data_IF_094262575962
#
_entry.id   IF_094262575962
#
_cell.length_a   1.000
_cell.length_b   1.000
_cell.length_c   1.000
_cell.angle_alpha   90.00
_cell.angle_beta   90.00
_cell.angle_gamma   90.00
#
_symmetry.space_group_name_H-M   'P 1'
#
loop_
_entity.id
_entity.type
_entity.pdbx_description
1 polymer ?
#
# COMPACT_ATOMS: atom_id res chain seq x y z
N UNK A 1 5.70 -20.87 12.39
CA UNK A 1 4.71 -21.36 11.77
C UNK A 1 4.43 -20.02 10.44
N UNK A 2 4.54 -20.33 9.47
CA UNK A 2 4.71 -20.04 8.52
C UNK A 2 3.00 -19.40 7.43
N UNK A 3 2.06 -18.71 8.65
CA UNK A 3 0.81 -18.69 8.03
C UNK A 3 1.15 -18.45 6.41
N UNK A 4 0.12 -19.84 5.60
CA UNK A 4 0.27 -19.52 4.40
C UNK A 4 -0.45 -18.29 4.16
N UNK A 5 0.37 -17.44 4.10
CA UNK A 5 -0.29 -15.76 3.15
C UNK A 5 -0.88 -15.71 1.44
N UNK A 6 -0.91 -17.23 0.36
CA UNK A 6 -1.17 -17.47 -0.33
C UNK A 6 -2.06 -18.49 -0.64
N UNK A 7 -3.26 -17.73 -1.43
CA UNK A 7 -3.97 -18.57 -1.72
C UNK A 7 -4.11 -18.72 -3.89
N UNK A 8 -4.03 -19.94 -3.88
CA UNK A 8 -3.94 -20.90 -5.50
C UNK A 8 -5.35 -21.34 -6.06
N UNK A 9 -5.14 -21.33 -6.92
CA UNK A 9 -6.52 -21.54 -8.22
C UNK A 9 -7.57 -20.54 -8.35
N UNK A 10 -8.46 -20.54 -9.21
CA UNK A 10 -9.24 -19.24 -9.87
C UNK A 10 -10.46 -19.28 -9.26
N UNK A 11 -10.82 -20.10 -8.14
CA UNK A 11 -12.14 -20.26 -7.55
C UNK A 11 -12.07 -19.96 -6.07
N UNK A 12 -10.64 -20.33 -5.68
CA UNK A 12 -10.54 -19.85 -4.61
C UNK A 12 -9.87 -18.76 -4.00
N UNK A 13 -9.31 -17.90 -4.84
CA UNK A 13 -9.06 -16.19 -5.29
C UNK A 13 -10.61 -15.79 -5.07
N UNK A 14 -11.15 -16.08 -6.24
CA UNK A 14 -12.69 -15.37 -6.04
C UNK A 14 -13.71 -15.93 -4.86
N UNK A 15 -13.27 -16.57 -4.38
CA UNK A 15 -14.23 -16.76 -3.20
C UNK A 15 -13.11 -16.10 -1.84
N UNK A 16 -12.40 -16.11 -1.87
CA UNK A 16 -11.30 -15.15 -0.93
C UNK A 16 -11.53 -13.41 -1.08
N UNK A 17 -11.93 -12.94 -2.25
CA UNK A 17 -12.49 -11.56 -2.71
C UNK A 17 -13.70 -11.46 -1.83
N UNK A 18 -14.68 -12.23 -2.57
CA UNK A 18 -16.08 -12.00 -2.17
C UNK A 18 -15.91 -12.47 -0.43
N UNK A 19 -15.17 -13.02 0.09
CA UNK A 19 -15.35 -13.20 1.38
C UNK A 19 -14.57 -12.11 2.31
N UNK A 20 -14.45 -10.89 1.74
CA UNK A 20 -13.84 -10.37 2.10
C UNK A 20 -12.24 -10.06 2.74
N UNK A 21 -11.57 -11.09 2.35
CA UNK A 21 -10.16 -11.38 2.54
C UNK A 21 -9.60 -10.23 2.12
N UNK A 22 -8.27 -9.15 2.91
CA UNK A 22 -7.48 -8.58 2.73
C UNK A 22 -6.43 -9.09 1.63
N UNK A 23 -6.56 -8.99 0.18
CA UNK A 23 -5.80 -9.11 -0.90
C UNK A 23 -4.81 -8.15 -1.25
N UNK A 24 -3.42 -8.55 -1.06
CA UNK A 24 -2.18 -7.39 -1.23
C UNK A 24 -2.13 -7.56 -2.72
N UNK A 25 -1.88 -8.44 -3.21
CA UNK A 25 -2.10 -8.46 -5.22
C UNK A 25 -2.75 -9.86 -5.32
N UNK A 26 -2.50 -10.16 -6.70
CA UNK A 26 -3.48 -11.22 -7.88
C UNK A 26 -1.84 -11.45 -8.42
N UNK A 27 -1.53 -12.45 -8.77
CA UNK A 27 -0.74 -12.76 -9.99
C UNK A 27 -1.89 -13.81 -10.89
N UNK A 28 -1.79 -13.68 -12.25
CA UNK A 28 -2.30 -14.57 -13.34
C UNK A 28 -1.31 -14.44 -14.16
N UNK A 29 -1.51 -15.68 -14.91
CA UNK A 29 -0.78 -16.28 -16.13
C UNK A 29 -1.14 -15.66 -17.41
N UNK A 30 0.22 -15.13 -17.72
CA UNK A 30 0.59 -14.50 -19.00
C UNK A 30 -0.94 -15.59 -19.96
N UNK A 31 -1.44 -15.47 -21.06
CA UNK A 31 -2.48 -15.59 -21.73
C UNK A 31 -3.46 -16.65 -21.29
N UNK A 32 -3.41 -16.49 -19.93
CA UNK A 32 -4.87 -17.76 -19.44
C UNK A 32 -6.07 -16.88 -20.22
N UNK A 33 -6.82 -17.82 -20.29
CA UNK A 33 -8.38 -17.66 -21.45
C UNK A 33 -9.34 -18.09 -20.32
N UNK A 34 -10.61 -18.03 -20.56
CA UNK A 34 -12.04 -18.68 -20.00
C UNK A 34 -12.68 -17.63 -19.46
N UNK A 35 -14.15 -18.34 -19.17
CA UNK A 35 -14.83 -17.80 -18.28
C UNK A 35 -14.52 -17.25 -17.03
N UNK A 36 -13.96 -18.42 -16.55
CA UNK A 36 -13.85 -17.73 -14.73
C UNK A 36 -12.88 -16.71 -14.55
N UNK A 37 -11.69 -16.46 -15.63
CA UNK A 37 -11.11 -15.67 -15.78
C UNK A 37 -11.48 -14.18 -16.05
N UNK A 38 -12.06 -14.39 -17.19
CA UNK A 38 -13.07 -13.29 -17.16
C UNK A 38 -13.64 -12.52 -16.03
N UNK A 39 -14.27 -13.42 -15.41
CA UNK A 39 -15.04 -12.95 -13.95
C UNK A 39 -14.30 -13.06 -12.76
N UNK A 40 -13.05 -13.48 -12.51
CA UNK A 40 -12.33 -13.10 -11.66
C UNK A 40 -11.28 -11.89 -12.08
N UNK A 41 -11.24 -10.86 -13.42
CA UNK A 41 -10.60 -10.00 -13.74
C UNK A 41 -11.87 -8.57 -13.34
N UNK A 42 -12.95 -9.32 -13.63
CA UNK A 42 -13.83 -8.47 -13.59
C UNK A 42 -14.20 -7.93 -12.11
N UNK A 43 -13.56 -8.94 -11.13
CA UNK A 43 -14.07 -8.83 -9.96
C UNK A 43 -13.16 -8.07 -9.50
N UNK A 44 -11.60 -8.44 -9.59
CA UNK A 44 -10.05 -7.79 -9.30
C UNK A 44 -10.40 -6.36 -9.40
N UNK A 45 -11.22 -5.76 -10.60
CA UNK A 45 -11.31 -4.48 -11.02
C UNK A 45 -12.30 -4.33 -10.30
N UNK A 46 -13.87 -4.40 -10.63
CA UNK A 46 -14.57 -3.72 -9.27
C UNK A 46 -14.08 -3.42 -7.90
N UNK A 47 -12.85 -4.22 -7.71
CA UNK A 47 -12.94 -4.00 -5.99
C UNK A 47 -11.06 -3.49 -5.81
N UNK A 48 -10.44 -2.91 -6.89
CA UNK A 48 -9.22 -2.11 -6.90
C UNK A 48 -8.83 -2.95 -6.86
N UNK A 49 -8.20 -4.40 -6.79
CA UNK A 49 -7.30 -5.02 -6.22
C UNK A 49 -6.66 -4.96 -6.89
N UNK A 50 -4.98 -4.81 -6.76
CA UNK A 50 -3.54 -5.35 -7.47
C UNK A 50 -3.38 -6.27 -8.32
N UNK A 51 -3.01 -6.17 -9.51
CA UNK A 51 -3.08 -7.42 -10.02
C UNK A 51 -1.70 -7.37 -11.16
N UNK A 52 -0.98 -8.47 -11.18
CA UNK A 52 -0.30 -8.54 -12.57
C UNK A 52 -0.24 -10.02 -13.14
N UNK A 53 -0.41 -9.22 -14.63
CA UNK A 53 0.37 -10.99 -15.87
C UNK A 53 1.93 -10.88 -15.99
N UNK A 54 1.86 -12.17 -15.51
CA UNK A 54 3.42 -13.20 -14.92
C UNK A 54 3.37 -14.36 -15.37
N UNK A 55 4.94 -14.85 -16.47
CA UNK A 55 5.15 -16.06 -16.63
C UNK A 55 4.58 -17.02 -15.86
N UNK A 56 4.11 -18.43 -16.66
CA UNK A 56 4.03 -19.70 -15.21
C UNK A 56 5.20 -19.86 -14.68
N UNK A 57 6.34 -19.48 -14.82
CA UNK A 57 7.98 -19.81 -14.30
C UNK A 57 7.63 -19.01 -13.34
N UNK A 58 6.93 -18.12 -12.99
CA UNK A 58 7.24 -16.76 -11.95
C UNK A 58 5.97 -18.02 -10.93
N UNK A 59 4.60 -18.19 -11.29
CA UNK A 59 3.75 -18.55 -10.43
C UNK A 59 4.36 -20.43 -9.79
N UNK A 60 5.10 -20.50 -10.68
CA UNK A 60 5.51 -22.29 -9.92
C UNK A 60 6.47 -22.05 -8.91
N UNK A 61 7.43 -20.56 -9.67
CA UNK A 61 8.40 -20.50 -7.93
C UNK A 61 7.63 -19.68 -6.72
N UNK A 62 6.24 -19.31 -7.01
CA UNK A 62 5.69 -18.96 -5.53
C UNK A 62 4.95 -19.55 -5.42
N UNK A 63 4.71 -20.76 -5.08
CA UNK A 63 3.78 -22.04 -5.25
C UNK A 63 3.92 -22.81 -5.98
N UNK A 64 4.30 -24.22 -5.27
CA UNK A 64 4.28 -25.90 -5.81
C UNK A 64 2.85 -26.21 -5.47
N UNK A 65 2.06 -25.80 -5.55
CA UNK A 65 1.05 -26.30 -5.65
C UNK A 65 0.05 -26.20 -6.55
N UNK A 66 -1.22 -26.63 -7.19
CA UNK A 66 -1.48 -26.76 -7.99
C UNK A 66 -2.34 -24.79 -8.33
N UNK A 67 -2.17 -24.21 -8.60
CA UNK A 67 -2.42 -22.95 -8.72
C UNK A 67 -3.32 -22.46 -10.15
N UNK A 68 -3.66 -23.71 -10.97
CA UNK A 68 -4.31 -23.17 -12.23
C UNK A 68 -3.82 -21.84 -12.70
N UNK A 69 -2.97 -21.09 -12.72
CA UNK A 69 -2.50 -20.01 -13.11
C UNK A 69 -2.74 -18.51 -12.56
N UNK A 70 -3.24 -19.16 -11.45
CA UNK A 70 -3.58 -18.11 -10.62
C UNK A 70 -3.09 -18.47 -8.77
N UNK A 71 -2.58 -16.98 -8.23
CA UNK A 71 -2.42 -16.99 -7.06
C UNK A 71 -2.73 -15.61 -6.55
N UNK A 72 -3.41 -15.33 -5.46
CA UNK A 72 -3.71 -14.06 -4.48
C UNK A 72 -2.59 -14.03 -3.55
N UNK A 73 -2.04 -13.34 -3.22
CA UNK A 73 -1.15 -13.08 -1.60
C UNK A 73 -2.04 -12.42 -0.87
N UNK A 74 -2.34 -12.95 0.85
CA UNK A 74 -3.25 -12.39 1.69
C UNK A 74 -2.19 -11.45 1.82
N UNK A 75 -2.89 -9.84 2.60
CA UNK A 75 -2.18 -9.00 3.29
C UNK A 75 -1.80 -9.75 5.01
N UNK A 76 -0.86 -9.72 5.79
CA UNK A 76 -1.14 -9.99 7.12
C UNK A 76 -1.70 -8.69 8.12
N UNK A 77 -1.94 -7.77 7.33
CA UNK A 77 -2.73 -6.43 7.93
C UNK A 77 -3.74 -6.49 7.19
N UNK A 78 -4.95 -5.52 7.77
CA UNK A 78 -6.16 -4.79 6.93
C UNK A 78 -5.51 -3.40 6.75
N UNK A 79 -5.60 -3.04 5.19
CA UNK A 79 -5.69 -1.75 4.64
C UNK A 79 -6.98 -0.85 4.61
N UNK A 80 -6.51 0.50 5.20
CA UNK A 80 -7.71 1.45 4.92
C UNK A 80 -7.99 2.17 3.54
N UNK A 81 -8.97 1.70 3.77
CA UNK A 81 -10.08 3.18 2.51
C UNK A 81 -9.06 4.10 2.95
N UNK A 82 -9.89 5.36 1.95
CA UNK A 82 -9.21 6.84 2.37
C UNK A 82 -10.27 7.06 3.47
N UNK A 83 -11.60 6.66 3.17
CA UNK A 83 -12.61 7.07 3.90
C UNK A 83 -12.67 6.99 5.64
N UNK A 84 -12.20 5.17 5.64
CA UNK A 84 -12.29 4.57 6.79
C UNK A 84 -10.71 5.09 7.44
N UNK A 85 -9.57 5.41 6.64
CA UNK A 85 -8.51 5.96 7.13
C UNK A 85 -8.81 7.92 8.15
N UNK A 86 -10.03 8.26 7.37
CA UNK A 86 -10.40 9.46 7.69
C UNK A 86 -10.73 9.64 9.17
N UNK A 87 -11.46 8.73 9.33
CA UNK A 87 -12.22 8.35 10.90
C UNK A 87 -10.81 7.82 11.52
N UNK A 88 -9.61 7.40 11.13
CA UNK A 88 -8.78 7.38 12.13
C UNK A 88 -8.56 8.59 12.50
N UNK A 89 -8.02 9.49 11.66
CA UNK A 89 -7.23 11.15 11.90
C UNK A 89 -7.99 12.02 12.50
N UNK A 90 -9.46 11.96 12.77
CA UNK A 90 -10.62 12.58 13.77
C UNK A 90 -10.53 12.48 14.95
N UNK A 91 -9.88 11.26 15.27
CA UNK A 91 -9.68 10.72 16.77
C UNK A 91 -8.63 11.95 17.19
N UNK A 92 -7.84 12.07 16.43
CA UNK A 92 -6.27 13.31 16.76
C UNK A 92 -6.65 14.18 16.37
N UNK A 93 -6.59 15.54 17.50
CA UNK A 93 -6.38 16.76 17.70
C UNK A 93 -5.49 17.21 16.31
N UNK A 94 -4.26 17.00 16.52
CA UNK A 94 -3.22 16.92 15.35
C UNK A 94 -3.04 16.07 14.39
N UNK A 95 -3.39 15.34 13.51
CA UNK A 95 -2.98 14.69 13.22
C UNK A 95 -1.64 14.37 12.13
N UNK A 96 -0.58 13.64 12.22
CA UNK A 96 0.35 13.32 11.69
C UNK A 96 0.14 12.24 10.81
N UNK A 97 0.53 12.56 9.14
CA UNK A 97 0.38 11.56 8.39
C UNK A 97 1.28 11.45 7.80
N UNK A 98 2.07 9.84 7.05
CA UNK A 98 3.11 10.04 5.99
C UNK A 98 2.89 9.40 5.06
N UNK A 99 3.10 10.17 3.91
CA UNK A 99 2.75 9.70 2.44
C UNK A 99 4.11 8.97 1.78
N UNK A 100 3.95 7.69 1.19
CA UNK A 100 4.86 7.52 0.57
C UNK A 100 4.42 7.19 -1.07
N UNK A 101 5.52 8.13 -1.78
CA UNK A 101 5.26 7.75 -3.30
C UNK A 101 6.31 7.04 -3.82
N UNK A 102 6.20 5.73 -4.15
CA UNK A 102 7.14 5.10 -4.96
C UNK A 102 8.10 4.32 -4.23
N UNK A 103 7.77 4.08 -2.89
CA UNK A 103 8.70 3.06 -1.68
C UNK A 103 8.32 1.80 -2.23
N UNK A 104 9.36 1.31 -2.63
CA UNK A 104 9.21 -0.42 -3.69
C UNK A 104 10.08 -1.05 -3.06
N UNK A 105 11.59 -0.50 -2.18
CA UNK A 105 12.23 -1.68 -1.08
C UNK A 105 11.43 -1.90 -0.09
N UNK A 106 11.35 -2.98 0.16
CA UNK A 106 10.42 -3.88 1.51
C UNK A 106 11.47 -3.38 2.69
N UNK A 107 12.65 -3.21 2.73
CA UNK A 107 13.56 -2.83 3.93
C UNK A 107 13.14 -1.33 4.14
N UNK A 108 13.30 -0.73 3.28
CA UNK A 108 13.19 0.85 3.72
C UNK A 108 11.81 1.01 3.88
N UNK A 109 10.76 0.52 3.60
CA UNK A 109 9.65 0.21 3.73
C UNK A 109 9.23 0.03 5.68
N UNK A 110 9.94 -1.38 5.61
CA UNK A 110 9.64 -1.27 7.38
C UNK A 110 10.67 -0.45 8.24
N UNK A 111 11.64 -0.65 7.96
CA UNK A 111 12.30 0.93 8.47
C UNK A 111 11.78 2.31 9.26
N UNK A 112 10.98 2.49 7.65
CA UNK A 112 9.77 3.78 6.96
C UNK A 112 8.75 3.70 8.78
N UNK A 113 8.05 2.39 7.94
CA UNK A 113 7.48 1.93 9.24
C UNK A 113 6.89 2.04 10.59
N UNK A 114 8.49 1.23 10.85
CA UNK A 114 9.03 1.21 12.19
C UNK A 114 9.61 2.72 13.22
N UNK A 115 10.07 3.98 12.30
CA UNK A 115 10.25 4.99 12.39
C UNK A 115 9.09 5.93 12.49
N UNK A 116 8.15 5.91 11.78
CA UNK A 116 6.56 6.66 11.66
C UNK A 116 5.68 6.14 13.44
N UNK A 117 5.65 4.50 13.42
CA UNK A 117 5.18 4.43 14.83
C UNK A 117 5.99 4.92 16.43
N UNK A 118 6.56 4.70 16.48
CA UNK A 118 7.71 5.86 16.96
C UNK A 118 7.79 6.89 17.31
N UNK A 119 7.45 7.53 16.41
CA UNK A 119 7.38 9.09 15.91
C UNK A 119 6.24 9.41 16.52
N UNK A 120 4.69 8.76 16.74
CA UNK A 120 3.71 8.94 16.88
C UNK A 120 2.80 9.73 15.28
N UNK A 121 3.24 8.68 14.27
CA UNK A 121 2.35 8.90 12.96
C UNK A 121 1.39 8.18 13.08
N UNK A 122 -0.13 9.00 13.06
CA UNK A 122 -1.41 8.27 13.54
C UNK A 122 -1.54 7.21 11.72
N UNK A 123 -0.71 7.81 10.55
CA UNK A 123 -1.17 6.60 9.62
C UNK A 123 -0.22 7.03 8.51
N UNK A 124 -0.25 5.65 7.58
CA UNK A 124 0.89 6.27 6.66
C UNK A 124 -0.17 5.64 5.38
N UNK A 125 -0.26 6.70 4.36
CA UNK A 125 -0.75 6.35 3.04
C UNK A 125 0.55 5.83 2.12
N UNK A 126 -0.01 5.09 1.03
CA UNK A 126 0.56 4.46 0.22
C UNK A 126 -0.27 3.67 -1.32
N UNK A 127 0.62 3.62 -2.41
CA UNK A 127 -0.07 3.93 -3.63
C UNK A 127 -0.50 2.25 -3.84
N UNK A 128 -1.55 1.87 -4.75
CA UNK A 128 -1.66 0.08 -4.79
C UNK A 128 -0.66 -0.10 -5.65
N UNK A 129 -0.30 0.68 -6.45
CA UNK A 129 0.74 -0.52 -7.85
C UNK A 129 2.18 0.11 -7.36
N UNK A 130 2.44 0.80 -6.75
CA UNK A 130 3.68 1.57 -6.74
C UNK A 130 4.48 1.04 -4.96
N UNK A 131 4.19 0.16 -4.35
CA UNK A 131 4.48 0.36 -3.19
C UNK A 131 5.65 -1.20 -3.13
N UNK A 132 5.83 -0.99 -1.85
CA UNK A 132 6.48 -2.12 -0.97
C UNK A 132 5.21 -3.05 -0.70
N UNK A 133 5.76 -4.89 -1.14
CA UNK A 133 4.61 -5.42 -0.74
C UNK A 133 4.83 -5.76 0.89
N UNK A 134 3.62 -6.17 1.37
CA UNK A 134 3.33 -6.18 2.77
C UNK A 134 3.10 -7.60 3.14
N UNK A 135 4.51 -8.18 3.46
CA UNK A 135 4.77 -9.33 3.24
C UNK A 135 5.76 -9.89 5.08
N UNK A 136 6.03 -11.34 5.12
CA UNK A 136 6.95 -11.39 5.81
C UNK A 136 7.67 -10.33 6.29
N UNK A 137 8.97 -10.27 5.43
CA UNK A 137 10.36 -9.11 5.34
C UNK A 137 9.78 -7.85 5.98
N UNK A 138 8.56 -7.35 5.36
CA UNK A 138 8.10 -6.14 5.73
C UNK A 138 8.02 -6.20 7.49
N UNK A 139 6.92 -7.05 8.11
CA UNK A 139 6.65 -7.31 9.16
C UNK A 139 8.24 -7.50 10.03
N UNK A 140 9.24 -8.31 9.26
CA UNK A 140 10.16 -8.54 9.97
C UNK A 140 11.31 -7.44 10.11
N UNK A 141 11.23 -6.36 9.01
CA UNK A 141 12.22 -5.06 8.94
C UNK A 141 11.35 -4.68 9.68
N UNK A 142 10.38 -3.93 9.90
CA UNK A 142 9.10 -3.06 11.09
C UNK A 142 9.30 -3.49 12.11
N UNK A 143 10.21 -4.90 12.63
CA UNK A 143 10.31 -4.77 14.39
C UNK A 143 8.26 -5.20 14.67
N UNK A 144 7.47 -5.95 13.52
CA UNK A 144 6.32 -5.71 13.82
C UNK A 144 5.58 -4.40 14.09
N UNK A 145 6.21 -3.03 14.06
CA UNK A 145 5.33 -2.06 13.93
C UNK A 145 4.08 -1.85 13.18
N UNK A 146 4.26 -2.63 11.95
CA UNK A 146 3.46 -2.93 10.59
C UNK A 146 1.77 -2.74 11.46
N UNK A 147 1.91 -3.98 12.70
CA UNK A 147 0.53 -4.23 12.75
C UNK A 147 -0.21 -2.39 14.27
N UNK A 148 0.85 -1.88 14.47
CA UNK A 148 0.43 -0.84 15.14
C UNK A 148 -0.18 0.09 14.57
N UNK A 149 0.58 0.46 12.67
CA UNK A 149 0.44 1.89 12.72
C UNK A 149 -0.33 1.33 11.23
N UNK A 150 -2.08 2.52 10.92
CA UNK A 150 -3.08 2.31 10.29
C UNK A 150 -1.99 2.52 8.79
N UNK A 151 -2.50 2.05 7.56
CA UNK A 151 -1.96 1.51 6.41
C UNK A 151 -3.25 1.85 5.45
N UNK A 152 -3.24 2.86 5.23
CA UNK A 152 -3.87 3.59 4.41
C UNK A 152 -3.83 2.89 2.39
N UNK A 153 -4.06 2.73 1.74
CA UNK A 153 -4.27 1.96 0.79
C UNK A 153 -4.88 3.00 -0.79
N UNK A 154 -4.46 3.67 -1.51
CA UNK A 154 -4.84 4.41 -2.67
C UNK A 154 -4.63 4.39 -3.91
N UNK A 155 -5.42 4.68 -5.12
CA UNK A 155 -5.15 4.44 -6.50
C UNK A 155 -4.12 5.20 -6.90
N UNK A 156 -4.34 6.47 -6.36
CA UNK A 156 -3.18 7.46 -7.14
C UNK A 156 -3.29 8.86 -5.51
N UNK A 157 -1.50 8.99 -5.42
CA UNK A 157 -1.30 9.71 -4.28
C UNK A 157 -2.03 10.82 -4.63
N UNK A 158 -2.03 11.78 -5.62
CA UNK A 158 -3.32 12.74 -5.75
C UNK A 158 -4.68 13.03 -5.09
N UNK A 159 -5.17 11.84 -5.02
CA UNK A 159 -6.53 12.21 -4.65
C UNK A 159 -6.83 11.91 -2.98
N UNK A 160 -5.56 11.30 -2.07
CA UNK A 160 -5.91 11.50 -1.21
C UNK A 160 -5.11 12.86 -0.73
N UNK A 161 -3.83 13.37 -1.38
CA UNK A 161 -3.82 14.71 -1.51
C UNK A 161 -4.61 15.84 -1.16
N UNK A 162 -5.98 15.73 -2.14
CA UNK A 162 -6.81 16.55 -2.08
C UNK A 162 -7.94 16.12 -0.73
N UNK A 163 -7.91 15.19 -0.89
CA UNK A 163 -8.93 14.57 0.28
C UNK A 163 -8.55 15.26 1.92
N UNK A 164 -7.08 14.88 2.25
CA UNK A 164 -6.77 15.35 3.07
C UNK A 164 -6.23 16.91 3.60
N UNK A 165 -6.27 17.51 2.44
CA UNK A 165 -6.81 19.10 2.16
C UNK A 165 -7.90 19.72 2.70
N UNK A 166 -8.67 18.72 2.17
CA UNK A 166 -10.33 18.92 2.31
C UNK A 166 -10.46 18.56 4.27
N UNK A 167 -10.16 18.57 4.48
CA UNK A 167 -9.67 18.01 6.07
C UNK A 167 -8.74 18.93 6.87
N UNK A 168 -8.49 20.21 6.27
CA UNK A 168 -7.51 21.35 6.72
C UNK A 168 -5.86 20.71 7.06
N UNK A 169 -5.41 19.43 6.44
CA UNK A 169 -4.14 18.74 6.64
C UNK A 169 -2.69 19.18 6.07
N UNK A 170 -2.50 20.21 6.23
CA UNK A 170 -1.36 20.84 5.64
C UNK A 170 -0.23 19.77 4.89
N UNK A 171 0.19 20.09 3.76
CA UNK A 171 0.95 18.66 2.96
C UNK A 171 2.19 19.50 2.49
N UNK A 172 3.28 18.68 3.38
CA UNK A 172 4.70 19.37 3.01
C UNK A 172 5.18 17.97 2.44
N UNK A 173 6.32 18.17 1.32
CA UNK A 173 7.04 17.54 0.72
C UNK A 173 8.76 17.32 1.23
N UNK A 174 8.68 16.29 1.53
CA UNK A 174 10.75 16.40 1.57
C UNK A 174 11.54 15.74 0.19
N UNK A 175 12.27 16.70 0.15
CA UNK A 175 12.69 16.45 -1.41
C UNK A 175 14.27 17.71 -1.20
N UNK A 176 15.22 16.79 -1.81
CA UNK A 176 16.70 17.38 -2.06
C UNK A 176 16.27 18.46 -2.53
N UNK A 177 15.42 18.87 -3.49
CA UNK A 177 15.10 19.83 -4.44
C UNK A 177 14.53 21.33 -3.22
N UNK A 178 14.58 21.34 -2.69
CA UNK A 178 13.61 22.13 -2.00
C UNK A 178 14.31 23.34 -1.57
N UNK A 179 14.45 24.51 -2.05
CA UNK A 179 15.14 25.85 -1.17
C UNK A 179 15.00 25.98 -0.03
N UNK A 180 13.91 25.29 1.05
CA UNK A 180 13.81 25.45 2.03
C UNK A 180 14.32 24.16 2.84
N UNK A 181 14.64 24.63 4.37
CA UNK A 181 14.75 23.81 5.25
C UNK A 181 14.11 23.69 5.96
N UNK A 182 13.47 22.02 6.90
CA UNK A 182 12.72 21.64 7.75
C UNK A 182 12.63 22.44 8.73
N UNK A 183 13.04 23.68 9.30
CA UNK A 183 13.81 24.18 10.42
C UNK A 183 12.78 25.91 10.03
N UNK A 184 12.45 25.65 8.76
CA UNK A 184 12.28 27.22 7.73
C UNK A 184 10.61 26.85 7.89
N UNK A 185 9.65 25.86 8.09
CA UNK A 185 8.50 25.59 7.61
C UNK A 185 7.72 25.01 9.41
N UNK A 186 6.57 25.58 8.96
CA UNK A 186 5.58 25.66 10.40
C UNK A 186 5.58 23.82 10.04
N UNK A 187 5.74 23.60 11.08
CA UNK A 187 4.83 21.48 11.24
C UNK A 187 4.42 21.78 12.79
N UNK A 188 3.58 22.34 13.17
CA UNK A 188 2.49 22.99 13.88
C UNK A 188 1.02 22.13 13.23
N UNK A 189 0.59 21.69 14.16
CA UNK A 189 -1.03 21.35 13.52
C UNK A 189 -1.15 19.97 12.94
N UNK A 190 -2.06 20.05 12.11
CA UNK A 190 -2.22 18.81 11.39
C UNK A 190 -1.56 18.68 10.12
N UNK A 191 -0.49 17.85 10.00
CA UNK A 191 0.40 17.60 9.23
C UNK A 191 0.57 16.25 8.15
N UNK A 192 0.47 16.09 6.94
CA UNK A 192 1.32 15.33 6.07
C UNK A 192 2.49 15.81 5.80
N UNK A 193 3.34 14.25 5.78
CA UNK A 193 4.27 14.73 5.00
C UNK A 193 5.00 13.30 4.18
N UNK A 194 5.08 14.10 2.67
CA UNK A 194 5.15 13.26 1.64
C UNK A 194 6.39 12.84 1.33
N UNK A 195 6.85 11.63 0.85
CA UNK A 195 8.15 11.21 0.96
C UNK A 195 8.44 10.14 -0.48
N UNK A 196 9.13 10.78 -1.22
CA UNK A 196 9.86 9.97 -2.58
C UNK A 196 10.45 8.32 -2.53
N UNK A 197 10.90 8.11 -3.43
CA UNK A 197 12.08 6.72 -3.60
C UNK A 197 13.07 7.19 -3.02
N UNK A 198 13.91 6.77 -2.86
CA UNK A 198 15.39 6.97 -2.72
C UNK A 198 16.38 7.55 -4.12
N UNK A 199 15.85 6.28 -5.37
CA UNK A 199 16.28 6.73 -6.79
C UNK A 199 15.49 8.23 -7.46
N UNK A 200 14.62 8.33 -7.07
CA UNK A 200 13.51 9.15 -7.88
C UNK A 200 12.87 10.36 -6.97
N UNK A 201 13.27 9.94 -5.97
CA UNK A 201 11.73 11.43 -4.97
C UNK A 201 10.78 10.96 -5.36
N UNK A 202 10.29 12.09 -5.27
CA UNK A 202 8.81 12.33 -5.05
C UNK A 202 8.28 12.34 -6.57
N UNK A 203 7.04 12.24 -7.01
CA UNK A 203 6.54 11.87 -8.75
C UNK A 203 6.37 13.45 -8.86
N UNK A 204 7.27 13.97 -10.08
CA UNK A 204 6.69 14.97 -10.35
C UNK A 204 5.05 15.67 -10.55
N UNK A 205 4.05 14.86 -10.73
CA UNK A 205 2.62 15.08 -11.16
C UNK A 205 2.61 15.12 -9.49
N UNK A 206 3.06 14.82 -8.10
CA UNK A 206 2.74 15.12 -6.98
C UNK A 206 3.30 16.04 -6.45
N UNK A 207 4.66 16.56 -6.70
CA UNK A 207 5.02 17.54 -5.82
C UNK A 207 4.79 19.13 -6.77
N UNK A 208 4.17 19.40 -7.93
CA UNK A 208 3.42 20.14 -8.41
C UNK A 208 2.32 20.58 -8.06
N UNK A 209 1.69 19.67 -6.85
CA UNK A 209 0.30 20.09 -6.57
C UNK A 209 0.28 21.03 -5.34
#
# INVERSE_FOLDING_TARGET
>A
MEKNTEIYGIRAVIEAINSSKDIDKVFIQTGLKGKLIGQLESIIRKNKINFSYVPTQKLDRLSKKNHQGVIARIAPIKFYTIDNFSEVLEKSNNPFVLILDQINDVRNFGAIIRTAEISGVDGIIIQNSSSAPVNSDTIKTSAGAIFNIPICKVNHIKDAIYHLQSMNISIISASEKSEKNIYDVDLKGPLAIIMGSEQKGINKSVINL
#
